data_IF_738503679394
#
_entry.id   IF_738503679394
#
_cell.length_a   1.000
_cell.length_b   1.000
_cell.length_c   1.000
_cell.angle_alpha   90.00
_cell.angle_beta   90.00
_cell.angle_gamma   90.00
#
_symmetry.space_group_name_H-M   'P 1'
#
loop_
_entity.id
_entity.type
_entity.pdbx_description
1 polymer ?
#
# COMPACT_ATOMS: atom_id res chain seq x y z
N UNK A 1 -18.81 48.48 20.46
CA UNK A 1 -19.29 48.25 21.61
C UNK A 1 -18.61 49.78 22.18
N UNK A 2 -17.48 49.91 21.69
CA UNK A 2 -16.72 51.17 21.46
C UNK A 2 -18.32 52.40 21.41
N UNK A 3 -18.59 52.66 20.65
CA UNK A 3 -20.58 53.48 20.45
C UNK A 3 -21.19 53.75 21.99
N UNK A 4 -21.66 52.07 22.44
CA UNK A 4 -22.27 52.42 23.73
C UNK A 4 -21.42 52.66 24.76
N UNK A 5 -20.09 52.52 25.36
CA UNK A 5 -19.23 52.80 26.45
C UNK A 5 -19.20 54.27 26.09
N UNK A 6 -18.87 55.00 25.37
CA UNK A 6 -19.24 55.95 24.59
C UNK A 6 -20.19 56.95 24.83
N UNK A 7 -21.92 56.40 25.01
CA UNK A 7 -22.48 57.26 25.35
C UNK A 7 -22.87 56.90 26.84
N UNK A 8 -22.61 55.70 27.18
CA UNK A 8 -22.82 55.45 28.45
C UNK A 8 -21.70 56.62 29.59
N UNK A 9 -20.78 57.17 28.84
CA UNK A 9 -19.76 58.05 29.64
C UNK A 9 -20.03 59.71 29.51
N UNK A 10 -21.51 60.04 28.63
CA UNK A 10 -22.02 61.18 28.17
C UNK A 10 -22.95 61.43 28.78
N UNK A 11 -23.98 59.81 29.04
CA UNK A 11 -25.26 60.09 29.97
C UNK A 11 -25.62 60.57 31.21
N UNK A 12 -26.41 61.89 31.21
CA UNK A 12 -26.57 62.93 32.72
C UNK A 12 -27.81 62.55 33.40
N UNK A 13 -28.65 61.72 32.59
CA UNK A 13 -30.06 61.22 33.15
C UNK A 13 -29.93 60.00 33.36
N UNK A 14 -31.07 58.84 34.29
CA UNK A 14 -30.92 57.80 35.25
C UNK A 14 -31.71 57.34 34.12
N UNK A 15 -32.69 57.69 33.66
CA UNK A 15 -33.53 56.89 32.05
C UNK A 15 -32.66 56.21 30.77
N UNK A 16 -31.60 57.09 30.72
CA UNK A 16 -30.45 56.98 29.48
C UNK A 16 -29.46 55.78 30.06
N UNK A 17 -29.24 55.89 31.36
CA UNK A 17 -28.18 54.89 31.86
C UNK A 17 -29.01 53.62 32.29
N UNK A 18 -30.56 53.75 32.27
CA UNK A 18 -30.74 52.63 32.32
C UNK A 18 -31.42 51.36 31.18
N UNK A 19 -31.38 52.45 30.31
CA UNK A 19 -31.38 51.74 28.43
C UNK A 19 -30.25 51.41 28.33
N UNK A 20 -28.93 52.28 28.38
CA UNK A 20 -27.87 51.49 28.00
C UNK A 20 -27.24 50.18 28.82
N UNK A 21 -27.65 50.04 29.57
CA UNK A 21 -26.95 49.22 30.44
C UNK A 21 -27.60 48.03 29.72
N UNK A 22 -29.16 48.13 29.82
CA UNK A 22 -29.95 47.04 29.46
C UNK A 22 -29.36 46.68 27.86
N UNK A 23 -29.01 47.54 26.84
CA UNK A 23 -28.25 47.27 25.86
C UNK A 23 -26.69 46.33 25.51
N UNK A 24 -25.90 46.68 27.14
CA UNK A 24 -24.90 45.86 27.29
C UNK A 24 -24.91 44.39 27.53
N UNK A 25 -26.03 44.37 28.89
CA UNK A 25 -26.40 43.23 29.15
C UNK A 25 -27.04 42.18 27.47
N UNK A 26 -27.62 43.11 27.06
CA UNK A 26 -28.03 42.38 25.84
C UNK A 26 -26.87 41.80 24.94
N UNK A 27 -26.50 42.65 24.58
CA UNK A 27 -24.98 42.78 23.57
C UNK A 27 -23.86 41.28 24.43
N UNK A 28 -24.02 41.30 25.77
CA UNK A 28 -23.03 40.33 26.37
C UNK A 28 -23.77 39.22 26.46
N UNK A 29 -25.09 38.77 26.21
CA UNK A 29 -25.65 37.45 26.38
C UNK A 29 -25.66 37.39 24.55
N UNK A 30 -25.17 37.81 23.30
CA UNK A 30 -25.67 37.72 22.17
C UNK A 30 -23.74 37.16 22.04
N UNK A 31 -22.73 37.90 22.71
CA UNK A 31 -21.22 37.44 22.62
C UNK A 31 -21.11 36.26 22.81
N UNK A 32 -21.79 36.01 24.48
CA UNK A 32 -21.84 34.27 25.24
C UNK A 32 -22.33 33.58 24.39
N UNK A 33 -23.48 33.53 23.22
CA UNK A 33 -23.95 32.98 22.92
C UNK A 33 -23.44 32.58 21.13
N UNK A 34 -22.63 33.38 21.06
CA UNK A 34 -21.76 33.60 19.47
C UNK A 34 -20.22 32.52 20.11
N UNK A 35 -19.50 32.88 21.09
CA UNK A 35 -18.39 32.39 22.02
C UNK A 35 -19.26 30.49 21.50
N UNK A 36 -19.79 30.21 21.97
CA UNK A 36 -20.36 28.83 22.04
C UNK A 36 -20.38 28.42 21.30
N UNK A 37 -21.29 29.05 20.09
CA UNK A 37 -21.52 28.72 18.64
C UNK A 37 -19.86 28.09 17.80
N UNK A 38 -19.00 29.13 18.02
CA UNK A 38 -17.54 29.23 17.52
C UNK A 38 -16.43 27.77 18.52
N UNK A 39 -16.97 27.75 19.13
CA UNK A 39 -16.37 26.71 20.41
C UNK A 39 -16.70 25.34 19.37
N UNK A 40 -18.18 25.22 19.48
CA UNK A 40 -18.94 24.16 19.10
C UNK A 40 -18.43 23.72 17.28
N UNK A 41 -18.47 25.10 16.51
CA UNK A 41 -17.73 24.85 15.07
C UNK A 41 -16.51 24.18 15.54
N UNK A 42 -15.35 24.55 15.92
CA UNK A 42 -14.30 24.33 15.99
C UNK A 42 -13.95 22.78 16.38
N UNK A 43 -15.03 22.79 17.33
CA UNK A 43 -14.39 20.99 17.76
C UNK A 43 -15.11 20.33 16.56
N UNK A 44 -16.32 20.64 15.48
CA UNK A 44 -16.39 19.70 14.69
C UNK A 44 -15.65 19.90 13.22
N UNK A 45 -14.81 21.36 13.14
CA UNK A 45 -13.84 21.05 12.55
C UNK A 45 -12.63 20.53 12.55
N UNK A 46 -12.51 20.22 14.31
CA UNK A 46 -10.99 19.62 14.95
C UNK A 46 -11.55 17.65 14.28
N UNK A 47 -13.01 17.41 14.96
CA UNK A 47 -12.99 15.80 14.51
C UNK A 47 -13.21 15.95 13.35
N UNK A 48 -13.87 16.61 12.06
CA UNK A 48 -13.41 16.41 10.44
C UNK A 48 -12.33 16.07 10.27
N UNK A 49 -11.75 17.24 10.47
CA UNK A 49 -9.86 17.31 10.23
C UNK A 49 -9.08 15.45 10.62
N UNK A 50 -9.52 15.28 11.88
CA UNK A 50 -9.14 14.02 12.57
C UNK A 50 -9.39 12.65 11.90
N UNK A 51 -11.12 13.05 11.78
CA UNK A 51 -11.58 11.42 10.48
C UNK A 51 -10.98 11.74 8.96
N UNK A 52 -10.59 13.04 8.43
CA UNK A 52 -10.15 12.85 7.05
C UNK A 52 -8.99 11.98 7.14
N UNK A 53 -7.97 12.45 8.24
CA UNK A 53 -6.60 12.52 8.60
C UNK A 53 -6.39 10.61 8.66
N UNK A 54 -7.47 10.12 10.09
CA UNK A 54 -7.58 8.24 9.86
C UNK A 54 -8.28 7.28 8.47
N UNK A 55 -8.88 8.59 7.85
CA UNK A 55 -9.31 7.83 6.45
C UNK A 55 -8.13 7.56 5.39
N UNK A 56 -7.36 9.12 5.77
CA UNK A 56 -6.13 8.69 4.48
C UNK A 56 -4.90 7.65 4.80
N UNK A 57 -4.98 7.68 6.57
CA UNK A 57 -3.90 6.92 6.90
C UNK A 57 -4.29 5.39 6.35
N UNK A 58 -5.49 5.29 7.29
CA UNK A 58 -5.90 4.10 6.79
C UNK A 58 -5.60 3.01 5.38
N UNK A 59 -6.16 4.18 4.82
CA UNK A 59 -5.89 4.00 3.16
C UNK A 59 -4.79 3.84 2.47
N UNK A 60 -3.57 5.06 2.92
CA UNK A 60 -2.25 4.71 2.92
C UNK A 60 -1.75 3.43 3.17
N UNK A 61 -1.51 3.22 4.79
CA UNK A 61 -1.30 1.90 5.04
C UNK A 61 -2.19 0.49 4.82
N UNK A 62 -3.12 0.06 4.19
CA UNK A 62 -3.57 -0.76 3.37
C UNK A 62 -3.01 -0.79 2.51
N UNK A 63 -2.81 0.28 1.31
CA UNK A 63 -1.95 -0.08 0.18
C UNK A 63 -0.94 -0.70 0.29
N UNK A 64 0.38 -0.15 1.28
CA UNK A 64 1.20 0.11 1.58
C UNK A 64 1.73 -1.41 1.96
N UNK A 65 0.92 -2.16 2.84
CA UNK A 65 0.64 -3.56 3.08
C UNK A 65 0.27 -4.47 2.17
N UNK A 66 -0.74 -3.95 1.69
CA UNK A 66 -0.73 -5.25 0.15
C UNK A 66 0.33 -5.27 -0.91
N UNK A 67 0.48 -4.06 -1.16
CA UNK A 67 2.30 -4.05 -2.01
C UNK A 67 3.24 -4.85 -0.95
N UNK A 68 3.71 -4.30 -0.16
CA UNK A 68 4.73 -5.24 0.79
C UNK A 68 4.37 -6.80 0.50
N UNK A 69 3.80 -7.07 1.14
CA UNK A 69 2.84 -8.62 1.09
C UNK A 69 3.07 -9.43 -0.16
N UNK A 70 2.59 -8.89 -1.55
CA UNK A 70 2.90 -9.34 -2.57
C UNK A 70 3.98 -9.19 -3.09
N UNK A 71 4.84 -8.15 -2.62
CA UNK A 71 6.53 -8.36 -3.12
C UNK A 71 7.30 -8.97 -2.75
N UNK A 72 6.99 -9.36 -1.14
CA UNK A 72 7.55 -10.21 -0.62
C UNK A 72 7.10 -11.73 -0.69
N UNK A 73 5.96 -12.04 -1.30
CA UNK A 73 5.64 -13.45 -2.50
C UNK A 73 7.08 -13.30 -3.28
N UNK A 74 7.11 -12.48 -4.09
CA UNK A 74 7.85 -13.10 -5.59
C UNK A 74 8.86 -12.64 -5.08
N UNK A 75 9.65 -11.84 -4.08
CA UNK A 75 10.76 -12.14 -3.64
C UNK A 75 11.20 -13.34 -3.37
N UNK A 76 10.68 -13.69 -2.55
CA UNK A 76 10.79 -15.28 -1.99
C UNK A 76 11.08 -16.42 -2.90
N UNK A 77 10.19 -16.07 -4.12
CA UNK A 77 10.24 -17.06 -5.08
C UNK A 77 11.08 -16.76 -5.96
N UNK A 78 11.82 -15.66 -6.01
CA UNK A 78 13.25 -15.21 -7.13
C UNK A 78 14.02 -15.99 -5.78
N UNK A 79 14.13 -15.66 -4.86
CA UNK A 79 15.74 -16.29 -4.09
C UNK A 79 15.44 -17.55 -4.13
N UNK A 80 14.61 -18.12 -3.84
CA UNK A 80 14.20 -19.90 -4.31
C UNK A 80 14.85 -20.34 -5.14
N UNK A 81 14.17 -19.82 -6.55
CA UNK A 81 14.27 -20.35 -7.66
C UNK A 81 16.37 -20.05 -7.86
N UNK A 82 16.35 -18.61 -7.51
CA UNK A 82 18.10 -18.63 -7.35
C UNK A 82 18.30 -19.56 -7.07
N UNK A 83 18.24 -20.51 -5.83
CA UNK A 83 19.01 -21.34 -4.89
C UNK A 83 18.60 -22.74 -5.48
N UNK A 84 17.54 -22.52 -6.13
CA UNK A 84 16.87 -24.24 -6.78
C UNK A 84 18.07 -24.04 -8.25
N UNK A 85 18.31 -23.06 -8.85
CA UNK A 85 19.55 -22.89 -10.09
C UNK A 85 20.95 -23.17 -9.64
N UNK A 86 21.11 -23.04 -8.17
CA UNK A 86 21.92 -23.19 -7.59
C UNK A 86 22.73 -24.35 -7.36
N UNK A 87 21.58 -25.48 -6.50
CA UNK A 87 21.30 -26.95 -6.39
C UNK A 87 21.46 -27.52 -8.11
N UNK A 88 21.06 -26.79 -8.67
CA UNK A 88 21.26 -27.95 -10.05
C UNK A 88 22.77 -27.80 -10.69
N UNK A 89 23.56 -26.46 -10.44
CA UNK A 89 24.73 -26.15 -10.98
C UNK A 89 25.80 -27.25 -10.73
N UNK A 90 25.43 -27.32 -9.10
CA UNK A 90 26.16 -27.94 -7.91
C UNK A 90 26.07 -29.35 -8.59
N UNK A 91 24.79 -30.00 -8.54
CA UNK A 91 24.58 -31.22 -8.57
C UNK A 91 25.29 -31.37 -10.17
N UNK A 92 25.37 -31.19 -11.67
CA UNK A 92 25.94 -30.99 -12.44
C UNK A 92 27.50 -31.00 -12.00
N UNK A 93 28.07 -30.68 -11.05
CA UNK A 93 29.58 -30.66 -11.14
C UNK A 93 29.81 -31.69 -10.07
N UNK A 94 29.30 -32.27 -9.27
CA UNK A 94 29.59 -33.09 -8.21
C UNK A 94 29.26 -34.82 -8.98
N UNK A 95 28.39 -34.99 -9.64
CA UNK A 95 28.65 -36.14 -10.45
C UNK A 95 30.11 -37.03 -11.05
N UNK A 96 30.29 -37.99 -10.19
CA UNK A 96 31.63 -38.61 -11.22
C UNK A 96 31.04 -39.25 -12.38
N UNK A 97 30.00 -39.32 -12.46
CA UNK A 97 29.57 -39.42 -14.08
C UNK A 97 28.89 -38.37 -14.56
N UNK A 98 28.86 -38.38 -16.19
CA UNK A 98 28.28 -37.11 -16.44
C UNK A 98 27.04 -37.66 -16.90
N UNK A 99 26.18 -36.34 -16.41
CA UNK A 99 24.96 -35.99 -16.86
C UNK A 99 24.15 -36.62 -18.36
N UNK A 100 23.86 -38.42 -18.03
CA UNK A 100 23.26 -38.86 -19.64
C UNK A 100 22.18 -38.95 -19.63
N UNK A 101 21.86 -39.15 -21.28
CA UNK A 101 20.26 -39.56 -21.42
C UNK A 101 18.91 -38.79 -20.90
N UNK A 102 18.30 -39.32 -19.83
CA UNK A 102 17.13 -38.96 -18.98
C UNK A 102 17.86 -37.90 -18.50
N UNK A 103 18.57 -37.78 -17.26
CA UNK A 103 18.75 -37.26 -16.69
C UNK A 103 18.89 -35.55 -17.09
N UNK A 104 20.04 -35.27 -17.94
CA UNK A 104 20.17 -34.54 -19.17
C UNK A 104 19.14 -33.67 -19.13
N UNK A 105 17.97 -34.05 -19.47
CA UNK A 105 16.76 -33.76 -20.46
C UNK A 105 15.95 -32.90 -19.20
N UNK A 106 15.50 -33.61 -17.87
CA UNK A 106 15.34 -33.27 -16.80
C UNK A 106 15.84 -32.17 -16.14
N UNK A 107 17.06 -32.48 -15.44
CA UNK A 107 18.38 -30.72 -15.82
C UNK A 107 17.89 -29.48 -16.30
N UNK A 108 17.92 -30.30 -17.90
CA UNK A 108 17.74 -28.89 -18.99
C UNK A 108 16.30 -28.03 -18.20
N UNK A 109 15.39 -29.18 -18.58
CA UNK A 109 13.94 -28.52 -18.19
C UNK A 109 13.63 -28.36 -16.56
N UNK A 110 14.36 -28.25 -15.56
CA UNK A 110 13.88 -28.04 -14.39
C UNK A 110 14.40 -26.67 -14.75
N UNK A 111 15.96 -26.61 -15.15
CA UNK A 111 16.86 -25.21 -15.38
C UNK A 111 16.09 -24.31 -16.37
N UNK A 112 15.58 -24.33 -17.53
CA UNK A 112 14.59 -23.42 -18.16
C UNK A 112 13.04 -23.11 -17.70
N UNK A 113 12.88 -24.22 -16.55
CA UNK A 113 11.91 -23.61 -15.69
C UNK A 113 12.19 -22.32 -14.46
N UNK A 114 13.08 -22.83 -13.54
CA UNK A 114 13.24 -21.73 -12.62
C UNK A 114 13.81 -20.60 -13.52
N UNK A 115 14.60 -20.07 -14.70
CA UNK A 115 15.08 -19.49 -15.58
C UNK A 115 13.51 -18.54 -15.70
N UNK A 116 12.72 -19.27 -16.30
CA UNK A 116 11.93 -18.53 -16.68
C UNK A 116 10.57 -18.23 -15.25
N UNK A 117 10.93 -18.26 -14.38
CA UNK A 117 9.94 -18.21 -12.99
C UNK A 117 11.05 -16.55 -12.94
N UNK A 118 12.52 -16.83 -12.97
CA UNK A 118 12.99 -15.50 -12.17
C UNK A 118 12.51 -14.33 -13.51
N UNK A 119 12.56 -14.64 -14.90
CA UNK A 119 12.40 -14.01 -15.82
C UNK A 119 11.06 -13.04 -15.71
N UNK A 120 10.26 -13.87 -15.09
CA UNK A 120 8.51 -13.19 -15.14
C UNK A 120 8.52 -12.69 -13.71
N UNK A 121 9.31 -13.54 -12.22
CA UNK A 121 9.27 -12.37 -11.49
C UNK A 121 9.80 -11.27 -11.87
N UNK A 122 11.01 -10.72 -12.41
CA UNK A 122 11.58 -9.55 -12.47
C UNK A 122 10.33 -8.80 -13.47
N UNK A 123 9.88 -9.58 -14.67
CA UNK A 123 8.45 -8.04 -14.85
C UNK A 123 7.61 -8.15 -13.83
N UNK A 124 7.29 -8.68 -13.19
CA UNK A 124 6.40 -8.48 -11.93
C UNK A 124 6.86 -6.92 -11.11
N UNK A 125 7.94 -7.19 -11.09
CA UNK A 125 8.38 -6.33 -10.14
C UNK A 125 8.61 -4.49 -11.09
N UNK A 126 8.45 -4.59 -12.37
CA UNK A 126 8.36 -3.39 -13.33
C UNK A 126 7.11 -3.36 -13.31
N UNK A 127 5.92 -4.30 -13.45
CA UNK A 127 4.34 -3.98 -13.65
C UNK A 127 3.95 -3.42 -12.66
N UNK A 128 4.30 -4.06 -11.46
CA UNK A 128 4.05 -3.71 -9.89
C UNK A 128 3.76 -1.99 -10.06
N UNK A 129 5.35 -1.46 -10.34
CA UNK A 129 6.08 -0.13 -10.29
C UNK A 129 4.69 0.77 -11.34
N UNK A 130 4.45 0.42 -12.42
CA UNK A 130 3.62 0.77 -13.56
C UNK A 130 2.24 0.77 -12.90
N UNK A 131 1.49 -0.22 -12.41
CA UNK A 131 0.29 -0.37 -11.90
C UNK A 131 -0.07 0.31 -10.75
N UNK A 132 1.20 0.68 -9.59
CA UNK A 132 1.33 1.95 -8.77
C UNK A 132 0.93 3.50 -9.34
N UNK A 133 1.69 3.42 -10.25
CA UNK A 133 1.57 4.63 -11.05
C UNK A 133 -0.49 4.72 -11.96
N UNK A 134 -0.52 4.16 -12.40
CA UNK A 134 -2.16 3.93 -13.20
C UNK A 134 -2.73 3.85 -11.91
N UNK A 135 -2.95 3.16 -10.56
CA UNK A 135 -3.77 4.10 -9.46
C UNK A 135 -3.86 5.14 -9.08
N UNK A 136 -3.07 5.95 -9.13
CA UNK A 136 -2.61 7.43 -8.44
C UNK A 136 -3.39 8.38 -9.64
N UNK A 137 -2.61 7.92 -11.14
CA UNK A 137 -2.89 8.88 -11.70
C UNK A 137 -3.69 8.95 -12.65
N UNK A 138 -4.05 7.49 -13.45
CA UNK A 138 -5.09 7.49 -14.56
C UNK A 138 -5.65 5.80 -14.51
N UNK A 139 -7.06 5.57 -13.65
CA UNK A 139 -7.91 4.38 -13.15
C UNK A 139 -7.94 3.87 -14.33
N UNK A 140 -8.10 4.66 -15.23
CA UNK A 140 -8.81 3.63 -17.00
C UNK A 140 -7.67 2.48 -16.85
N UNK A 141 -6.34 2.63 -17.20
CA UNK A 141 -5.03 1.38 -16.99
C UNK A 141 -4.86 0.65 -16.29
N UNK A 142 -5.28 1.16 -14.81
CA UNK A 142 -5.18 -0.17 -13.41
C UNK A 142 -5.83 -1.44 -13.95
N UNK A 143 -7.38 -1.56 -14.73
CA UNK A 143 -7.73 -2.46 -14.37
C UNK A 143 -6.84 -3.54 -15.84
N UNK A 144 -6.26 -2.97 -16.91
CA UNK A 144 -5.60 -3.95 -17.53
C UNK A 144 -4.47 -4.55 -17.15
N UNK A 145 -3.57 -3.39 -16.48
CA UNK A 145 -2.29 -4.15 -15.99
C UNK A 145 -2.57 -5.00 -15.04
N UNK A 146 -3.36 -4.80 -14.01
CA UNK A 146 -4.13 -5.57 -12.71
C UNK A 146 -4.24 -7.26 -13.58
N UNK A 147 -5.42 -7.17 -14.77
CA UNK A 147 -5.23 -8.38 -15.24
C UNK A 147 -3.65 -8.73 -15.99
N UNK A 148 -2.65 -8.17 -16.32
CA UNK A 148 -1.97 -8.82 -16.81
C UNK A 148 -0.79 -9.46 -15.61
N UNK A 149 -0.66 -8.57 -14.46
CA UNK A 149 0.09 -9.29 -12.94
C UNK A 149 -0.72 -10.59 -12.69
N UNK A 150 -1.85 -10.47 -12.19
CA UNK A 150 -2.52 -11.77 -12.35
C UNK A 150 -2.21 -13.16 -12.76
N UNK A 151 -2.09 -13.02 -14.35
CA UNK A 151 -1.44 -13.95 -15.60
C UNK A 151 0.28 -13.95 -15.31
N UNK A 152 0.68 -12.94 -15.26
CA UNK A 152 2.31 -13.24 -14.58
C UNK A 152 2.51 -14.18 -13.64
N UNK A 153 1.50 -13.80 -12.55
CA UNK A 153 1.79 -13.90 -11.06
C UNK A 153 1.40 -15.97 -11.27
N UNK A 154 0.34 -16.18 -12.02
CA UNK A 154 -0.10 -17.41 -12.46
C UNK A 154 1.33 -18.30 -13.03
N UNK A 155 1.61 -17.44 -14.31
CA UNK A 155 3.09 -18.49 -14.76
C UNK A 155 4.16 -18.84 -14.14
N UNK A 156 4.82 -17.47 -13.27
CA UNK A 156 5.77 -17.63 -12.26
C UNK A 156 5.20 -18.53 -11.62
N UNK A 157 4.05 -19.01 -10.86
CA UNK A 157 4.30 -19.89 -9.99
C UNK A 157 3.84 -21.42 -10.44
N UNK A 158 3.43 -21.58 -12.31
CA UNK A 158 3.74 -22.62 -12.74
C UNK A 158 4.94 -22.94 -12.78
N UNK A 159 5.70 -22.11 -13.40
CA UNK A 159 7.20 -22.39 -13.91
C UNK A 159 7.93 -22.86 -12.89
N UNK A 160 7.40 -22.34 -11.65
CA UNK A 160 8.74 -22.49 -10.04
C UNK A 160 7.85 -23.58 -9.85
N UNK A 161 6.49 -24.39 -9.75
CA UNK A 161 6.40 -25.75 -9.22
C UNK A 161 7.14 -26.62 -10.34
N UNK A 162 6.55 -26.40 -11.42
CA UNK A 162 7.68 -27.02 -12.31
C UNK A 162 9.02 -27.41 -12.29
N UNK A 163 9.63 -26.57 -12.15
CA UNK A 163 11.06 -26.60 -11.61
C UNK A 163 11.77 -27.36 -10.33
N UNK A 164 11.28 -26.93 -9.61
CA UNK A 164 10.71 -27.87 -8.27
C UNK A 164 10.46 -29.28 -8.66
N UNK A 165 9.26 -29.55 -9.03
CA UNK A 165 9.35 -31.18 -8.97
C UNK A 165 10.01 -31.64 -10.14
N UNK A 166 10.64 -31.22 -11.07
CA UNK A 166 11.67 -31.96 -12.32
C UNK A 166 13.01 -31.71 -10.70
N UNK A 167 13.10 -31.04 -10.55
CA UNK A 167 14.66 -31.05 -9.82
C UNK A 167 14.43 -32.40 -8.66
N UNK A 168 13.52 -32.39 -7.72
CA UNK A 168 12.99 -33.71 -6.49
C UNK A 168 13.35 -34.66 -7.65
N UNK A 169 12.54 -35.22 -9.04
CA UNK A 169 12.56 -36.03 -9.83
C UNK A 169 13.93 -36.56 -10.06
N UNK A 170 14.73 -35.52 -10.42
CA UNK A 170 16.31 -35.59 -11.21
C UNK A 170 16.85 -36.46 -10.12
N UNK A 171 17.18 -35.74 -9.15
CA UNK A 171 17.48 -36.24 -7.27
C UNK A 171 16.96 -37.48 -7.01
N UNK A 172 16.07 -38.04 -7.70
CA UNK A 172 15.38 -39.59 -7.54
C UNK A 172 15.67 -40.19 -8.12
N UNK A 173 15.70 -39.96 -9.63
CA UNK A 173 16.46 -40.94 -11.02
C UNK A 173 17.96 -40.77 -10.84
N UNK A 174 18.71 -39.93 -10.46
CA UNK A 174 19.84 -39.85 -10.32
C UNK A 174 20.50 -40.39 -8.96
N UNK A 175 19.50 -40.88 -7.99
CA UNK A 175 20.08 -41.66 -6.49
C UNK A 175 19.62 -43.43 -6.88
N UNK A 176 19.02 -43.60 -7.63
CA UNK A 176 18.83 -45.21 -8.10
C UNK A 176 19.35 -45.65 -8.85
N UNK A 177 20.58 -44.89 -9.52
CA UNK A 177 21.90 -44.95 -9.62
C UNK A 177 23.01 -45.81 -9.25
#
# INVERSE_FOLDING_TARGET
MTDILERLKDARNKSELFQLKSELLRKESELSKKENELDTRSLNLNEYEKNTACDIEYHSQSYAAFFNTRMEKDKSILTLSVVGIGYLATFSTLGDEKLDGLELIIFILASLSFISSIIFVIQIFKLNGDYIKAILVDGSKASDLETKLKNYDRCVLFCFIFGLIFTIVLGYVASEI
#
